data_IF_950567144209
#
_entry.id   IF_950567144209
#
_cell.length_a   1.000
_cell.length_b   1.000
_cell.length_c   1.000
_cell.angle_alpha   90.00
_cell.angle_beta   90.00
_cell.angle_gamma   90.00
#
_symmetry.space_group_name_H-M   'P 1'
#
loop_
_entity.id
_entity.type
_entity.pdbx_description
1 polymer ?
#
# COMPACT_ATOMS: atom_id res chain seq x y z
N UNK A 1 19.60 18.10 23.59
CA UNK A 1 18.01 17.57 23.75
C UNK A 1 18.12 17.10 22.53
N UNK A 2 17.30 16.02 21.92
CA UNK A 2 17.17 15.63 20.63
C UNK A 2 15.66 16.60 20.21
N UNK A 3 16.05 17.30 18.77
CA UNK A 3 15.95 18.41 18.19
C UNK A 3 15.17 17.40 17.35
N UNK A 4 13.68 17.10 17.15
CA UNK A 4 12.95 16.60 15.92
C UNK A 4 13.14 17.60 14.93
N UNK A 5 13.51 17.02 13.87
CA UNK A 5 12.95 17.63 12.48
C UNK A 5 11.55 17.94 12.42
N UNK A 6 11.33 19.00 11.23
CA UNK A 6 10.05 19.03 10.86
C UNK A 6 9.91 17.60 10.05
N UNK A 7 10.81 16.60 9.42
CA UNK A 7 10.62 15.60 8.48
C UNK A 7 10.48 14.35 9.58
N UNK A 8 10.87 14.70 11.22
CA UNK A 8 10.51 13.33 12.24
C UNK A 8 9.43 13.75 12.33
N UNK A 9 8.48 15.28 12.23
CA UNK A 9 6.86 15.54 12.78
C UNK A 9 6.40 15.03 11.79
N UNK A 10 6.29 15.36 9.92
CA UNK A 10 6.28 14.77 9.24
C UNK A 10 6.09 13.12 8.69
N UNK A 11 6.84 12.43 9.58
CA UNK A 11 7.26 11.12 9.82
C UNK A 11 5.66 10.25 10.89
N UNK A 12 5.97 10.91 11.54
CA UNK A 12 5.16 10.71 13.02
C UNK A 12 3.81 11.04 12.50
N UNK A 13 3.28 12.32 11.63
CA UNK A 13 1.90 12.38 10.93
C UNK A 13 1.44 11.70 10.41
N UNK A 14 2.27 10.87 9.40
CA UNK A 14 2.06 9.78 8.54
C UNK A 14 1.57 8.94 9.13
N UNK A 15 2.18 8.22 9.97
CA UNK A 15 2.05 7.19 11.18
C UNK A 15 0.55 7.50 12.05
N UNK A 16 0.40 8.06 12.70
CA UNK A 16 -0.69 8.82 13.04
C UNK A 16 -2.13 8.74 12.33
N UNK A 17 -1.68 9.35 11.38
CA UNK A 17 -2.70 9.31 10.37
C UNK A 17 -2.83 8.21 9.93
N UNK A 18 -2.57 7.69 8.95
CA UNK A 18 -2.94 6.16 8.79
C UNK A 18 -3.75 5.17 10.25
N UNK A 19 -3.15 5.27 11.27
CA UNK A 19 -3.83 4.72 12.16
C UNK A 19 -5.20 5.02 13.13
N UNK A 20 -5.23 6.08 12.72
CA UNK A 20 -6.67 7.10 12.89
C UNK A 20 -7.77 6.67 11.60
N UNK A 21 -6.84 6.76 10.72
CA UNK A 21 -8.10 6.22 9.55
C UNK A 21 -8.38 5.00 9.47
N UNK A 22 -7.78 4.07 9.98
CA UNK A 22 -7.57 2.41 10.11
C UNK A 22 -8.61 2.43 11.62
N UNK A 23 -8.19 3.30 12.42
CA UNK A 23 -9.09 2.82 13.59
C UNK A 23 -10.87 3.10 13.32
N UNK A 24 -10.96 4.49 12.12
CA UNK A 24 -12.23 4.44 11.57
C UNK A 24 -12.88 3.52 11.03
N UNK A 25 -11.94 2.84 9.94
CA UNK A 25 -12.42 1.68 9.16
C UNK A 25 -12.64 0.33 9.59
N UNK A 26 -11.33 0.40 10.67
CA UNK A 26 -10.97 -1.17 11.05
C UNK A 26 -10.45 -2.02 10.49
N UNK A 27 -9.69 -3.02 10.92
CA UNK A 27 -8.93 -4.24 10.30
C UNK A 27 -9.34 -4.73 9.28
N UNK A 28 -10.34 -5.67 9.21
CA UNK A 28 -11.01 -6.11 8.11
C UNK A 28 -11.21 -5.82 6.98
N UNK A 29 -11.86 -4.67 7.05
CA UNK A 29 -11.69 -3.50 6.07
C UNK A 29 -11.14 -3.40 5.43
N UNK A 30 -9.49 -2.85 5.68
CA UNK A 30 -8.13 -2.22 5.40
C UNK A 30 -7.29 -3.72 4.76
N UNK A 31 -7.38 -4.95 5.53
CA UNK A 31 -6.69 -6.03 4.86
C UNK A 31 -7.49 -6.53 3.50
N UNK A 32 -8.86 -6.92 3.97
CA UNK A 32 -9.53 -6.97 2.51
C UNK A 32 -9.67 -6.02 1.15
N UNK A 33 -9.27 -4.45 2.10
CA UNK A 33 -9.08 -3.81 0.29
C UNK A 33 -7.67 -4.01 -0.03
N UNK A 34 -6.56 -3.98 1.08
CA UNK A 34 -5.15 -4.35 0.47
C UNK A 34 -5.33 -5.76 0.13
N UNK A 35 -5.93 -7.26 0.07
CA UNK A 35 -5.97 -8.15 -0.43
C UNK A 35 -6.64 -7.99 -1.80
N UNK A 36 -7.69 -6.98 -2.19
CA UNK A 36 -9.12 -6.87 -3.17
C UNK A 36 -7.15 -5.95 -4.42
N UNK A 37 -6.96 -5.19 -3.83
CA UNK A 37 -6.29 -4.50 -4.57
C UNK A 37 -4.58 -5.58 -5.43
N UNK A 38 -4.26 -6.68 -4.78
CA UNK A 38 -3.45 -7.75 -5.17
C UNK A 38 -4.05 -8.35 -5.98
N UNK A 39 -5.05 -9.11 -5.68
CA UNK A 39 -5.82 -10.00 -6.45
C UNK A 39 -6.44 -8.71 -8.04
N UNK A 40 -6.75 -7.72 -8.03
CA UNK A 40 -7.30 -7.15 -8.93
C UNK A 40 -5.84 -7.28 -10.03
N UNK A 41 -4.66 -6.76 -9.37
CA UNK A 41 -3.43 -6.94 -9.97
C UNK A 41 -2.98 -7.74 -10.88
N UNK A 42 -3.32 -8.99 -10.22
CA UNK A 42 -3.11 -10.36 -10.30
C UNK A 42 -3.97 -10.60 -11.82
N UNK A 43 -5.55 -10.47 -11.43
CA UNK A 43 -6.24 -10.78 -12.41
C UNK A 43 -5.97 -9.89 -13.80
N UNK A 44 -5.79 -9.06 -13.59
CA UNK A 44 -5.29 -7.47 -14.82
C UNK A 44 -4.05 -8.31 -15.17
N UNK A 45 -3.39 -8.77 -14.59
CA UNK A 45 -2.00 -9.00 -15.24
C UNK A 45 -2.26 -10.72 -16.25
N UNK A 46 -2.82 -11.76 -15.32
CA UNK A 46 -3.26 -12.60 -15.75
C UNK A 46 -3.54 -12.74 -17.54
N UNK A 47 -4.98 -12.53 -17.17
CA UNK A 47 -6.30 -12.15 -17.71
C UNK A 47 -6.55 -10.97 -18.99
N UNK A 48 -5.55 -9.80 -18.82
CA UNK A 48 -5.20 -8.89 -19.03
C UNK A 48 -4.67 -9.36 -21.08
N UNK A 49 -4.52 -10.42 -21.34
CA UNK A 49 -4.11 -10.63 -22.86
C UNK A 49 -5.06 -11.30 -23.07
N UNK A 50 -5.96 -12.11 -22.60
CA UNK A 50 -7.02 -12.62 -23.25
C UNK A 50 -8.36 -11.70 -23.29
N UNK A 51 -8.88 -10.93 -22.61
CA UNK A 51 -9.48 -9.53 -22.51
C UNK A 51 -9.00 -8.65 -23.85
N UNK A 52 -8.14 -8.29 -24.35
CA UNK A 52 -7.51 -7.67 -25.28
C UNK A 52 -7.85 -8.01 -26.40
N UNK A 53 -7.63 -9.64 -26.46
CA UNK A 53 -8.12 -10.29 -27.74
C UNK A 53 -9.47 -9.88 -28.16
N UNK A 54 -10.39 -10.24 -27.65
CA UNK A 54 -11.77 -10.14 -27.45
C UNK A 54 -11.73 -8.18 -27.85
N UNK A 55 -11.31 -7.57 -27.32
CA UNK A 55 -11.19 -6.21 -27.63
C UNK A 55 -10.42 -6.10 -28.63
N UNK A 56 -10.02 -6.60 -29.89
CA UNK A 56 -9.42 -6.73 -31.47
C UNK A 56 -10.26 -5.84 -31.88
N UNK A 57 -11.75 -5.85 -32.15
CA UNK A 57 -11.98 -5.27 -33.45
C UNK A 57 -12.61 -3.62 -32.62
N UNK A 58 -12.83 -3.32 -31.53
CA UNK A 58 -12.99 -2.27 -31.27
C UNK A 58 -11.58 -1.08 -30.86
N UNK A 59 -10.71 -1.68 -30.87
CA UNK A 59 -9.77 -0.65 -30.56
C UNK A 59 -8.50 -1.25 -31.32
N UNK A 60 -7.74 -1.04 -32.49
CA UNK A 60 -6.86 -1.19 -33.71
C UNK A 60 -5.49 -1.04 -33.17
N UNK A 61 -5.03 0.13 -31.93
CA UNK A 61 -3.78 0.02 -31.54
C UNK A 61 -3.42 -1.05 -30.42
N UNK A 62 -3.00 -1.88 -30.50
CA UNK A 62 -1.89 -3.01 -29.59
C UNK A 62 -1.79 -2.54 -28.47
N UNK A 63 -0.91 -1.13 -28.22
CA UNK A 63 -0.40 -1.04 -26.66
C UNK A 63 -1.59 -0.49 -25.96
N UNK A 64 -2.58 0.63 -26.46
CA UNK A 64 -4.04 0.63 -25.76
C UNK A 64 -5.05 -0.21 -25.27
N UNK A 65 -5.14 -1.79 -26.61
CA UNK A 65 -6.08 -2.79 -26.22
C UNK A 65 -5.52 -3.11 -25.15
N UNK A 66 -4.17 -3.49 -24.84
CA UNK A 66 -3.82 -3.99 -23.52
C UNK A 66 -4.04 -3.56 -22.20
N UNK A 67 -4.06 -1.93 -22.54
CA UNK A 67 -3.99 -1.11 -21.25
C UNK A 67 -5.18 -0.78 -21.10
N UNK A 68 -6.47 -1.02 -21.56
CA UNK A 68 -7.69 -1.16 -21.43
C UNK A 68 -8.08 -2.19 -21.08
N UNK A 69 -7.95 -3.70 -21.75
CA UNK A 69 -8.48 -4.68 -20.96
C UNK A 69 -7.56 -4.76 -19.30
N UNK A 70 -6.48 -4.60 -19.49
CA UNK A 70 -5.90 -4.97 -18.14
C UNK A 70 -6.63 -3.69 -17.29
N UNK A 71 -7.20 -2.21 -17.65
CA UNK A 71 -8.02 -1.38 -17.16
C UNK A 71 -9.54 -1.88 -16.47
N UNK A 72 -10.24 -2.34 -17.75
CA UNK A 72 -11.40 -2.90 -17.40
C UNK A 72 -11.24 -4.01 -16.04
N UNK A 73 -10.42 -4.81 -16.29
CA UNK A 73 -10.25 -6.31 -15.81
C UNK A 73 -10.13 -5.89 -13.81
N UNK A 74 -8.85 -5.02 -13.45
CA UNK A 74 -8.88 -4.15 -12.82
C UNK A 74 -9.95 -3.38 -11.88
N UNK A 75 -10.39 -2.30 -12.64
CA UNK A 75 -11.72 -1.73 -12.45
C UNK A 75 -12.69 -2.79 -11.96
N UNK A 76 -13.01 -3.72 -12.95
CA UNK A 76 -14.23 -4.70 -12.06
C UNK A 76 -13.72 -5.57 -11.11
N UNK A 77 -12.26 -5.81 -10.98
CA UNK A 77 -12.32 -7.20 -10.01
C UNK A 77 -12.74 -5.70 -8.64
N UNK A 78 -11.40 -4.17 -8.73
CA UNK A 78 -12.04 -3.63 -7.04
C UNK A 78 -13.71 -3.63 -6.88
N UNK A 79 -14.34 -3.26 -8.03
CA UNK A 79 -15.88 -3.18 -7.77
C UNK A 79 -16.34 -4.51 -6.69
N UNK A 80 -16.38 -5.45 -7.70
CA UNK A 80 -16.66 -6.73 -6.86
C UNK A 80 -15.55 -7.39 -5.69
N UNK A 81 -14.71 -6.80 -5.24
CA UNK A 81 -14.21 -7.08 -4.24
C UNK A 81 -14.51 -6.19 -2.76
N UNK A 82 -14.69 -4.37 -3.96
CA UNK A 82 -15.54 -3.65 -3.12
C UNK A 82 -16.40 -3.92 -2.15
N UNK A 83 -17.31 -4.49 -3.03
CA UNK A 83 -18.70 -5.15 -2.45
C UNK A 83 -18.83 -6.18 -1.67
N UNK A 84 -17.34 -7.02 -1.99
CA UNK A 84 -17.38 -8.34 -0.48
C UNK A 84 -16.87 -7.60 0.41
N UNK A 85 -15.79 -6.64 0.55
CA UNK A 85 -15.68 -6.08 1.20
C UNK A 85 -16.77 -5.02 2.55
N UNK A 86 -17.79 -4.20 1.75
CA UNK A 86 -18.46 -3.53 2.42
C UNK A 86 -19.77 -5.25 2.75
N UNK A 87 -20.15 -5.79 2.59
CA UNK A 87 -20.60 -7.18 3.05
C UNK A 87 -19.83 -7.91 4.47
N UNK A 88 -19.06 -7.72 4.51
CA UNK A 88 -18.15 -8.48 5.42
C UNK A 88 -17.87 -7.44 6.70
N UNK A 89 -17.68 -6.21 6.47
CA UNK A 89 -18.10 -5.05 6.90
C UNK A 89 -19.01 -4.97 7.92
N UNK A 90 -20.38 -5.41 7.37
CA UNK A 90 -21.26 -5.69 7.64
C UNK A 90 -21.43 -6.22 9.04
N UNK A 91 -20.96 -7.96 8.71
CA UNK A 91 -21.15 -8.67 9.46
C UNK A 91 -20.43 -8.91 10.64
N UNK A 92 -19.08 -8.06 10.67
CA UNK A 92 -18.29 -7.36 11.51
C UNK A 92 -18.98 -7.11 12.38
N UNK A 93 -19.99 -5.84 12.47
CA UNK A 93 -21.09 -5.44 12.88
C UNK A 93 -21.95 -5.78 13.56
N UNK A 94 -22.44 -6.93 12.96
CA UNK A 94 -22.93 -7.47 13.38
C UNK A 94 -23.21 -8.75 14.29
N UNK A 95 -22.27 -9.13 14.57
CA UNK A 95 -21.20 -10.13 15.45
C UNK A 95 -20.92 -9.00 16.81
N UNK A 96 -20.82 -7.53 16.91
CA UNK A 96 -20.67 -6.92 18.11
C UNK A 96 -19.11 -7.12 18.05
N UNK A 97 -18.00 -7.27 17.28
CA UNK A 97 -16.66 -7.31 17.31
C UNK A 97 -15.69 -6.12 16.81
N UNK A 98 -16.96 -5.00 16.47
CA UNK A 98 -16.30 -4.00 16.22
C UNK A 98 -15.35 -3.42 17.05
N UNK A 99 -15.10 -3.26 18.06
CA UNK A 99 -14.35 -2.74 18.92
C UNK A 99 -12.95 -3.20 18.69
N UNK A 100 -12.78 -4.63 19.07
CA UNK A 100 -11.35 -5.46 18.51
C UNK A 100 -11.45 -4.96 17.34
N UNK A 101 -12.08 -4.86 16.18
CA UNK A 101 -11.71 -4.53 14.66
C UNK A 101 -11.39 -3.36 14.75
N UNK A 102 -11.57 -2.42 15.19
CA UNK A 102 -10.99 -0.90 15.12
C UNK A 102 -9.63 -0.40 16.24
N UNK A 103 -9.58 -1.64 17.04
CA UNK A 103 -8.07 -1.39 18.14
C UNK A 103 -7.21 -2.02 17.15
N UNK A 104 -7.49 -3.25 16.53
CA UNK A 104 -6.55 -4.16 15.43
C UNK A 104 -6.45 -3.22 14.30
N UNK A 105 -7.39 -2.46 13.60
CA UNK A 105 -7.05 -1.34 12.63
C UNK A 105 -6.06 -0.44 12.94
N UNK A 106 -6.35 0.56 13.97
CA UNK A 106 -4.98 1.18 14.45
C UNK A 106 -3.97 0.46 14.30
N UNK A 107 -3.31 -0.49 15.22
CA UNK A 107 -2.20 -1.43 14.83
C UNK A 107 -2.15 -1.76 13.48
N UNK A 108 -2.58 -1.98 12.85
CA UNK A 108 -2.34 -2.65 11.16
C UNK A 108 -1.71 -1.11 10.42
N UNK A 109 -2.71 0.16 11.04
CA UNK A 109 -2.78 1.36 9.97
C UNK A 109 -0.91 2.27 10.39
N UNK A 110 -1.28 1.88 11.86
CA UNK A 110 0.33 2.19 11.93
C UNK A 110 1.22 1.36 11.45
N UNK A 111 1.07 0.36 11.34
CA UNK A 111 2.07 -0.64 10.70
C UNK A 111 2.12 -0.50 9.00
N UNK A 112 1.19 0.01 8.56
CA UNK A 112 0.48 0.52 6.91
C UNK A 112 1.81 1.87 7.17
N UNK A 113 1.32 2.89 7.75
CA UNK A 113 1.93 3.99 8.03
C UNK A 113 3.73 4.04 8.06
N UNK A 114 4.20 2.91 8.57
CA UNK A 114 5.77 2.76 8.82
C UNK A 114 6.03 2.61 7.57
N UNK A 115 5.36 1.19 6.84
CA UNK A 115 5.80 0.81 5.82
C UNK A 115 5.54 1.59 4.89
N UNK A 116 4.65 2.91 4.68
CA UNK A 116 4.68 4.21 3.41
C UNK A 116 5.92 4.93 4.02
N UNK A 117 6.61 5.10 5.12
CA UNK A 117 7.48 5.85 5.53
C UNK A 117 9.55 5.06 5.17
N UNK A 118 8.96 3.43 5.64
CA UNK A 118 10.59 2.95 4.78
C UNK A 118 10.63 3.39 3.27
N UNK A 119 9.34 3.08 2.71
CA UNK A 119 9.33 3.31 1.19
C UNK A 119 9.54 4.49 0.70
N UNK A 120 9.11 5.37 1.15
CA UNK A 120 9.41 6.93 0.90
C UNK A 120 10.96 7.20 1.30
N UNK A 121 11.14 6.72 2.77
CA UNK A 121 12.71 6.80 2.93
C UNK A 121 13.67 6.38 2.26
N UNK A 122 13.30 4.83 1.46
CA UNK A 122 14.37 4.02 0.70
C UNK A 122 14.32 4.89 -0.59
N UNK A 123 13.09 5.30 -1.08
CA UNK A 123 13.30 6.12 -2.52
C UNK A 123 13.82 7.68 -2.44
N UNK A 124 13.97 8.02 -1.44
CA UNK A 124 14.41 9.23 -1.40
C UNK A 124 15.73 9.38 -1.00
N UNK A 125 16.41 8.14 -0.56
CA UNK A 125 18.02 7.63 -0.83
C UNK A 125 18.10 7.74 -1.93
N UNK A 126 18.08 7.38 -3.14
CA UNK A 126 18.30 7.29 -4.21
C UNK A 126 18.63 8.32 -5.32
N UNK A 127 18.20 9.72 -4.21
CA UNK A 127 18.08 11.05 -4.41
C UNK A 127 19.66 11.81 -3.63
N UNK A 128 20.31 12.86 -4.01
CA UNK A 128 21.51 13.49 -3.61
C UNK A 128 20.88 13.79 -2.12
N UNK A 129 19.55 13.06 -1.12
CA UNK A 129 19.48 13.93 -0.23
C UNK A 129 20.64 13.76 0.71
N UNK A 130 21.94 13.21 1.08
CA UNK A 130 22.80 13.49 1.97
C UNK A 130 23.27 14.94 2.37
N UNK A 131 23.13 15.42 1.62
CA UNK A 131 23.64 16.98 1.00
C UNK A 131 22.54 17.77 2.06
N UNK A 132 21.39 17.34 2.49
CA UNK A 132 20.38 18.54 2.97
C UNK A 132 20.68 18.73 4.61
N UNK A 133 20.65 19.49 5.23
CA UNK A 133 20.48 19.40 6.66
C UNK A 133 19.32 18.87 7.35
N UNK A 134 18.61 18.79 6.41
CA UNK A 134 17.16 17.91 7.64
C UNK A 134 17.17 16.78 7.51
N UNK A 135 17.85 16.04 5.97
CA UNK A 135 17.88 14.25 6.19
C UNK A 135 18.95 14.07 7.54
N UNK A 136 20.09 14.73 7.65
CA UNK A 136 20.93 14.39 8.47
C UNK A 136 20.69 14.83 9.85
N UNK A 137 20.20 15.85 10.16
CA UNK A 137 19.66 16.26 11.65
C UNK A 137 18.41 15.42 12.09
N UNK A 138 18.02 14.57 11.44
CA UNK A 138 16.77 13.84 11.32
C UNK A 138 17.21 12.32 12.22
N UNK A 139 16.38 12.19 13.33
CA UNK A 139 16.85 11.12 14.24
C UNK A 139 16.27 10.01 13.76
N UNK A 140 15.06 9.96 13.05
CA UNK A 140 14.17 8.95 12.71
C UNK A 140 14.34 8.36 11.47
N UNK A 141 14.87 8.64 10.29
CA UNK A 141 15.18 8.54 9.11
C UNK A 141 16.33 7.55 9.52
N UNK A 142 17.51 7.28 10.02
CA UNK A 142 18.60 6.03 10.29
C UNK A 142 17.77 4.74 10.57
N UNK A 143 16.48 5.10 11.30
CA UNK A 143 15.77 3.61 11.82
C UNK A 143 15.08 2.84 10.55
N UNK A 144 14.86 3.94 9.95
CA UNK A 144 13.66 3.39 8.26
C UNK A 144 14.64 2.83 7.60
N UNK A 145 15.69 3.84 7.42
CA UNK A 145 16.88 3.17 6.54
C UNK A 145 17.34 1.95 6.74
N UNK A 146 17.54 1.45 7.84
CA UNK A 146 18.23 0.19 8.59
C UNK A 146 16.90 -0.94 8.25
N UNK A 147 15.54 -1.22 7.97
CA UNK A 147 14.82 -1.25 7.97
C UNK A 147 14.80 -1.96 6.20
N UNK A 148 14.67 -0.59 5.89
CA UNK A 148 15.06 -0.35 4.51
C UNK A 148 16.02 -1.07 3.44
N UNK A 149 17.41 -1.04 4.06
CA UNK A 149 18.47 -1.71 3.56
C UNK A 149 18.75 -3.35 3.73
N UNK A 150 18.33 -3.33 5.11
CA UNK A 150 17.67 -5.19 4.95
C UNK A 150 17.05 -5.71 4.36
N UNK A 151 15.80 -5.07 3.94
CA UNK A 151 14.88 -5.28 2.76
C UNK A 151 14.97 -5.37 1.61
N UNK A 152 15.99 -4.55 1.15
CA UNK A 152 17.23 -4.73 -0.37
C UNK A 152 17.65 -6.02 -0.35
N UNK A 153 18.52 -6.07 0.59
CA UNK A 153 19.74 -7.33 0.51
C UNK A 153 19.21 -8.26 1.03
N UNK A 154 17.53 -8.68 1.40
CA UNK A 154 16.93 -9.87 1.60
C UNK A 154 16.41 -9.75 -0.21
N UNK A 155 15.62 -9.11 -0.22
CA UNK A 155 15.12 -9.55 -2.41
C UNK A 155 16.43 -9.86 -2.61
N UNK A 156 17.81 -8.79 -3.22
CA UNK A 156 18.53 -9.09 -3.52
C UNK A 156 19.12 -11.14 -3.39
N UNK A 157 19.05 -11.27 -2.00
CA UNK A 157 19.60 -12.83 -1.60
C UNK A 157 18.43 -13.15 -2.43
N UNK A 158 17.23 -12.86 -3.03
CA UNK A 158 15.88 -14.16 -3.13
C UNK A 158 16.09 -13.73 -4.94
N UNK A 159 16.45 -13.05 -5.17
CA UNK A 159 16.67 -12.55 -6.56
C UNK A 159 18.00 -13.25 -7.52
N UNK A 160 18.77 -13.07 -6.81
CA UNK A 160 20.27 -13.98 -7.27
C UNK A 160 20.00 -15.52 -6.73
N UNK A 161 19.27 -16.18 -6.70
CA UNK A 161 18.97 -17.30 -6.71
C UNK A 161 18.13 -17.75 -8.12
#
# INVERSE_FOLDING_TARGET
MVSLTWVDWAIVAIIVVSALISLTRGFVKEALSLLTWVIAGLVAWLFGGALAELLAPYIETPSLRVIAACSILFVMTLLLGGLINYLIGQLVIATGLSGTDRFLGMVFGAARGALLVVVAVGLLSLAPVEADTWWRESVVIPHFLLVADWSKNLILQMAGR
#
